data_IF_963268917512
#
_entry.id   IF_963268917512
#
_cell.length_a   1.000
_cell.length_b   1.000
_cell.length_c   1.000
_cell.angle_alpha   90.00
_cell.angle_beta   90.00
_cell.angle_gamma   90.00
#
_symmetry.space_group_name_H-M   'P 1'
#
loop_
_entity.id
_entity.type
_entity.pdbx_description
1 polymer ?
#
# COMPACT_ATOMS: atom_id res chain seq x y z
N UNK A 1 -16.64 12.30 1.87
CA UNK A 1 -17.54 11.57 1.34
C UNK A 1 -18.48 10.78 2.14
N UNK A 2 -18.34 10.72 3.69
CA UNK A 2 -18.80 9.93 4.95
C UNK A 2 -18.81 11.00 5.83
N UNK A 3 -19.51 11.77 6.22
CA UNK A 3 -19.83 12.62 7.43
C UNK A 3 -19.90 11.88 8.40
N UNK A 4 -20.32 11.17 8.26
CA UNK A 4 -21.67 9.93 9.42
C UNK A 4 -20.78 8.62 9.47
N UNK A 5 -19.41 8.59 9.31
CA UNK A 5 -18.88 7.11 9.02
C UNK A 5 -18.67 6.50 10.19
N UNK A 6 -19.21 7.11 11.24
CA UNK A 6 -19.21 6.39 12.69
C UNK A 6 -20.02 5.74 12.54
N UNK A 7 -21.78 6.26 12.62
CA UNK A 7 -23.10 6.01 12.37
C UNK A 7 -23.49 4.80 10.82
N UNK A 8 -22.54 5.01 10.30
CA UNK A 8 -22.59 3.64 8.74
C UNK A 8 -21.66 2.87 9.57
N UNK A 9 -21.24 2.77 10.25
CA UNK A 9 -20.05 1.83 11.08
C UNK A 9 -18.66 1.23 10.14
N UNK A 10 -18.01 2.89 9.43
CA UNK A 10 -16.59 2.28 9.15
C UNK A 10 -16.14 1.71 10.11
N UNK A 11 -14.98 0.98 9.51
CA UNK A 11 -14.35 0.23 10.60
C UNK A 11 -13.06 0.90 11.08
N UNK A 12 -13.20 2.16 11.77
CA UNK A 12 -11.97 3.05 12.27
C UNK A 12 -12.16 2.97 13.86
N UNK A 13 -12.05 1.95 14.35
CA UNK A 13 -12.08 1.66 15.64
C UNK A 13 -10.96 2.12 16.79
N UNK A 14 -9.75 2.18 16.39
CA UNK A 14 -8.58 2.58 17.37
C UNK A 14 -8.11 3.70 16.52
N UNK A 15 -8.63 4.93 17.80
CA UNK A 15 -8.01 6.25 17.46
C UNK A 15 -6.29 6.31 17.75
N UNK A 16 -5.26 6.81 17.46
CA UNK A 16 -4.43 7.05 17.73
C UNK A 16 -3.93 7.44 18.84
N UNK A 17 -3.64 6.85 20.25
CA UNK A 17 -3.44 7.25 21.40
C UNK A 17 -1.75 7.91 21.71
N UNK A 18 -1.01 7.11 21.16
CA UNK A 18 0.47 7.49 21.30
C UNK A 18 1.02 7.49 20.10
N UNK A 19 1.69 8.16 19.60
CA UNK A 19 2.98 8.40 18.58
C UNK A 19 4.09 8.82 19.28
N UNK A 20 5.38 7.59 18.57
CA UNK A 20 6.51 7.46 19.04
C UNK A 20 7.52 7.21 17.77
N UNK A 21 8.56 7.76 17.74
CA UNK A 21 9.54 7.66 16.41
C UNK A 21 11.02 7.13 17.33
N UNK A 22 11.39 6.58 16.87
CA UNK A 22 12.58 5.82 17.22
C UNK A 22 13.44 6.02 16.56
N UNK A 23 15.17 5.84 16.20
CA UNK A 23 16.80 5.72 15.92
C UNK A 23 16.84 4.55 16.59
N UNK A 24 17.26 3.25 15.96
CA UNK A 24 18.08 1.98 16.39
C UNK A 24 19.41 2.60 16.56
N UNK A 25 20.20 2.23 17.38
CA UNK A 25 21.63 2.86 17.33
C UNK A 25 22.42 1.70 17.21
N UNK A 26 21.88 0.29 17.42
CA UNK A 26 22.77 -0.90 17.65
C UNK A 26 21.50 -2.23 18.19
N UNK A 27 22.17 -3.35 18.17
CA UNK A 27 21.01 -4.20 18.46
C UNK A 27 20.41 -4.17 19.59
N UNK A 28 20.77 -3.35 20.54
CA UNK A 28 19.99 -3.16 21.97
C UNK A 28 19.80 -1.56 22.62
N UNK A 29 20.54 -0.96 21.85
CA UNK A 29 20.31 0.94 21.89
C UNK A 29 19.41 1.04 20.79
N UNK A 30 18.56 2.19 21.63
CA UNK A 30 17.71 3.01 20.98
C UNK A 30 17.34 4.00 21.78
N UNK A 31 17.42 5.42 20.38
CA UNK A 31 17.27 6.95 21.30
C UNK A 31 15.98 7.20 20.26
N UNK A 32 15.02 7.19 21.62
CA UNK A 32 13.14 7.97 21.02
C UNK A 32 13.52 9.32 20.92
N UNK A 33 13.19 9.98 19.65
CA UNK A 33 12.93 11.49 19.17
C UNK A 33 12.00 12.10 20.18
N UNK A 34 12.70 13.06 20.64
CA UNK A 34 11.46 14.32 21.38
C UNK A 34 10.36 14.53 20.37
N UNK A 35 9.15 14.47 20.52
CA UNK A 35 7.90 14.74 19.59
C UNK A 35 8.07 16.02 18.68
N UNK A 36 8.74 17.35 19.33
CA UNK A 36 8.62 18.44 18.53
C UNK A 36 9.91 18.33 18.06
N UNK A 37 10.88 17.30 17.49
CA UNK A 37 11.62 16.87 16.66
C UNK A 37 11.58 16.46 14.94
N UNK A 38 10.11 15.51 15.62
CA UNK A 38 9.37 14.79 14.47
C UNK A 38 8.67 15.80 13.78
N UNK A 39 8.84 15.89 12.24
CA UNK A 39 8.54 16.77 11.30
C UNK A 39 6.72 16.31 11.50
N UNK A 40 5.92 17.36 11.49
CA UNK A 40 4.67 17.70 11.82
C UNK A 40 3.97 16.95 10.49
N UNK A 41 4.28 16.53 9.68
CA UNK A 41 4.01 15.53 8.22
C UNK A 41 3.99 14.36 8.64
N UNK A 42 4.53 13.56 9.69
CA UNK A 42 4.81 12.55 9.80
C UNK A 42 3.83 12.31 11.34
N UNK A 43 3.18 13.17 12.19
CA UNK A 43 2.43 13.45 13.39
C UNK A 43 1.00 12.07 13.10
N UNK A 44 0.67 11.83 13.96
CA UNK A 44 -0.72 10.60 13.78
C UNK A 44 -1.65 11.25 14.77
N UNK A 45 -1.48 12.24 15.38
CA UNK A 45 -2.64 13.06 16.16
C UNK A 45 -4.08 12.83 15.44
N UNK A 46 -4.73 12.42 15.68
CA UNK A 46 -6.61 12.40 15.12
C UNK A 46 -6.48 11.44 14.27
N UNK A 47 -5.32 10.43 13.67
CA UNK A 47 -5.64 9.47 12.87
C UNK A 47 -5.96 7.92 13.69
N UNK A 48 -5.91 7.16 13.04
CA UNK A 48 -6.76 5.71 13.57
C UNK A 48 -6.01 4.90 13.10
N UNK A 49 -5.62 3.44 13.55
CA UNK A 49 -5.04 2.21 13.27
C UNK A 49 -5.84 1.22 12.93
N UNK A 50 -5.95 1.56 11.92
CA UNK A 50 -6.70 0.48 10.97
C UNK A 50 -6.40 -0.83 10.24
N UNK A 51 -7.35 -2.05 9.78
CA UNK A 51 -6.95 -2.84 9.14
C UNK A 51 -7.59 -1.80 7.27
N UNK A 52 -6.69 -1.67 6.48
CA UNK A 52 -7.31 -1.29 5.18
C UNK A 52 -7.84 -2.15 4.36
N UNK A 53 -7.98 -3.20 4.69
CA UNK A 53 -8.39 -4.13 4.28
C UNK A 53 -9.94 -4.08 4.51
N UNK A 54 -10.22 -4.22 5.75
CA UNK A 54 -11.43 -3.89 6.30
C UNK A 54 -12.39 -2.42 5.41
N UNK A 55 -11.72 -1.52 5.90
CA UNK A 55 -12.14 -0.29 5.65
C UNK A 55 -12.23 -0.25 3.81
N UNK A 56 -11.47 -0.88 3.19
CA UNK A 56 -11.81 -1.85 1.65
C UNK A 56 -13.07 -2.34 1.35
N UNK A 57 -13.38 -3.37 2.50
CA UNK A 57 -14.84 -4.21 2.26
C UNK A 57 -15.72 -3.49 2.59
N UNK A 58 -15.99 -2.63 3.55
CA UNK A 58 -16.75 -1.30 3.72
C UNK A 58 -16.69 -0.54 2.59
N UNK A 59 -15.92 -0.30 1.80
CA UNK A 59 -15.86 1.27 0.72
C UNK A 59 -16.83 0.52 -0.36
N UNK A 60 -16.55 -0.93 -0.62
CA UNK A 60 -17.06 -1.60 -1.44
C UNK A 60 -18.55 -2.26 -1.32
N UNK A 61 -18.76 -2.46 -0.03
CA UNK A 61 -20.29 -2.27 0.17
C UNK A 61 -21.00 -1.18 0.09
N UNK A 62 -20.33 0.04 0.15
CA UNK A 62 -21.08 1.93 -0.23
C UNK A 62 -20.59 1.94 -1.39
N UNK A 63 -20.12 1.11 -2.42
CA UNK A 63 -19.95 1.77 -3.84
C UNK A 63 -21.79 0.49 -4.36
N UNK A 64 -21.86 -0.23 -3.72
CA UNK A 64 -22.73 -1.76 -4.50
C UNK A 64 -24.10 -0.93 -3.79
N UNK A 65 -24.26 -0.43 -2.60
CA UNK A 65 -25.19 0.76 -2.69
C UNK A 65 -25.71 2.00 -3.83
N UNK A 66 -24.58 1.86 -4.57
CA UNK A 66 -24.37 2.89 -5.27
C UNK A 66 -24.80 2.00 -6.63
N UNK A 67 -25.25 1.13 -6.68
CA UNK A 67 -24.91 0.61 -8.33
C UNK A 67 -24.08 0.21 -8.65
N UNK A 68 -22.74 0.07 -8.04
CA UNK A 68 -21.03 -0.25 -8.39
C UNK A 68 -21.33 -1.36 -8.79
N UNK A 69 -21.44 -2.00 -10.25
CA UNK A 69 -20.59 -3.53 -9.80
C UNK A 69 -19.11 -3.79 -9.79
N UNK A 70 -18.77 -5.03 -8.75
CA UNK A 70 -17.44 -4.91 -8.56
C UNK A 70 -17.67 -6.45 -8.72
N UNK A 71 -16.16 -7.27 -9.40
CA UNK A 71 -16.10 -8.50 -10.20
C UNK A 71 -14.52 -8.94 -9.14
N UNK A 72 -14.46 -9.36 -7.79
CA UNK A 72 -13.81 -10.32 -7.46
C UNK A 72 -13.32 -11.00 -8.31
N UNK A 73 -12.17 -11.29 -8.69
CA UNK A 73 -11.06 -12.31 -8.74
C UNK A 73 -11.21 -12.54 -10.39
N UNK A 74 -11.59 -10.79 -11.32
CA UNK A 74 -11.68 -10.81 -12.51
C UNK A 74 -10.28 -9.90 -12.27
N UNK A 75 -9.25 -10.73 -13.42
CA UNK A 75 -8.19 -9.80 -13.81
C UNK A 75 -8.14 -9.24 -14.66
N UNK A 76 -8.21 -7.74 -14.93
CA UNK A 76 -7.73 -7.17 -16.21
C UNK A 76 -5.92 -7.66 -16.99
N UNK A 77 -5.86 -8.26 -18.27
CA UNK A 77 -4.87 -9.19 -18.86
C UNK A 77 -4.68 -8.07 -19.64
N UNK A 78 -5.48 -7.16 -20.70
CA UNK A 78 -4.91 -5.95 -21.57
C UNK A 78 -5.63 -5.27 -21.82
N UNK A 79 -5.33 -4.14 -22.34
CA UNK A 79 -6.30 -3.07 -22.68
C UNK A 79 -6.19 -3.07 -23.97
N UNK A 80 -7.70 -2.61 -24.12
CA UNK A 80 -8.32 -2.30 -25.33
C UNK A 80 -8.14 -1.23 -25.94
N UNK A 81 -8.30 -1.17 -27.56
CA UNK A 81 -7.81 0.30 -27.90
C UNK A 81 -8.97 0.46 -29.00
N UNK A 82 -9.16 1.94 -29.33
CA UNK A 82 -10.41 2.27 -31.00
C UNK A 82 -8.99 2.11 -31.63
N UNK A 83 -9.16 2.48 -33.24
CA UNK A 83 -8.47 2.63 -33.95
C UNK A 83 -7.27 4.01 -34.42
N UNK A 84 -7.77 4.86 -33.59
CA UNK A 84 -7.34 5.63 -32.79
C UNK A 84 -6.27 5.88 -32.06
N UNK A 85 -6.10 4.67 -31.39
CA UNK A 85 -5.80 4.36 -30.32
C UNK A 85 -5.78 4.39 -28.80
N UNK A 86 -6.80 5.52 -28.67
CA UNK A 86 -7.46 5.46 -27.49
C UNK A 86 -8.18 4.44 -26.81
N UNK A 87 -7.58 4.23 -25.71
CA UNK A 87 -8.08 3.24 -24.68
C UNK A 87 -9.78 2.99 -24.82
N UNK A 88 -10.31 2.14 -25.04
CA UNK A 88 -11.83 1.66 -25.60
C UNK A 88 -12.38 1.02 -23.80
N UNK A 89 -11.23 0.39 -23.09
CA UNK A 89 -11.51 -0.62 -21.89
C UNK A 89 -10.40 -1.64 -21.98
N UNK A 90 -10.64 -2.86 -20.96
CA UNK A 90 -10.32 -3.25 -20.43
C UNK A 90 -10.69 -5.05 -21.02
N UNK A 91 -10.06 -6.11 -21.49
CA UNK A 91 -10.64 -7.46 -21.83
C UNK A 91 -9.70 -8.15 -19.96
N UNK A 92 -10.43 -9.15 -19.44
CA UNK A 92 -10.49 -10.15 -18.42
C UNK A 92 -9.13 -11.45 -18.90
N UNK A 93 -8.67 -12.07 -18.14
CA UNK A 93 -7.48 -12.89 -18.50
C UNK A 93 -9.02 -14.21 -18.20
N UNK A 94 -8.64 -15.16 -19.23
CA UNK A 94 -9.45 -16.51 -19.42
C UNK A 94 -9.15 -17.33 -17.86
N UNK A 95 -10.22 -17.95 -17.18
CA UNK A 95 -10.25 -18.43 -16.22
C UNK A 95 -10.47 -19.97 -16.18
N UNK A 96 -10.08 -20.87 -15.26
CA UNK A 96 -10.26 -21.88 -15.26
C UNK A 96 -8.64 -22.81 -16.28
N UNK A 97 -8.44 -22.23 -16.13
CA UNK A 97 -6.71 -22.72 -17.14
C UNK A 97 -5.76 -23.76 -16.03
N UNK A 98 -5.61 -25.19 -16.24
CA UNK A 98 -4.82 -25.69 -15.60
C UNK A 98 -3.70 -25.46 -15.71
N UNK A 99 -2.98 -26.09 -15.29
CA UNK A 99 -1.23 -25.78 -14.58
C UNK A 99 -0.55 -26.62 -15.61
N UNK A 100 -1.00 -27.41 -16.95
CA UNK A 100 -0.72 -28.05 -18.13
C UNK A 100 -0.59 -26.73 -19.03
N UNK A 101 -1.40 -25.58 -18.93
CA UNK A 101 -2.12 -24.73 -19.79
C UNK A 101 -3.26 -25.16 -20.58
N UNK A 102 -3.79 -26.15 -19.96
CA UNK A 102 -5.65 -26.69 -20.70
C UNK A 102 -6.45 -26.11 -20.27
N UNK A 103 -7.50 -26.00 -20.97
CA UNK A 103 -8.74 -25.66 -20.66
C UNK A 103 -9.36 -26.58 -18.64
N UNK A 104 -9.85 -26.23 -18.14
CA UNK A 104 -10.66 -27.10 -17.08
C UNK A 104 -11.63 -27.39 -16.83
N UNK A 105 -12.74 -28.30 -16.54
CA UNK A 105 -14.10 -27.86 -16.42
C UNK A 105 -14.68 -26.90 -16.21
N UNK A 106 -14.06 -25.68 -15.25
CA UNK A 106 -14.52 -24.58 -14.95
C UNK A 106 -14.33 -23.34 -16.17
N UNK A 107 -14.01 -23.70 -17.23
CA UNK A 107 -12.93 -23.09 -18.13
C UNK A 107 -14.19 -21.84 -18.10
N UNK A 108 -14.01 -20.53 -18.30
CA UNK A 108 -14.43 -19.61 -19.08
C UNK A 108 -13.50 -18.49 -19.29
N UNK A 109 -13.93 -18.12 -20.52
CA UNK A 109 -13.40 -17.23 -21.44
C UNK A 109 -13.15 -15.69 -21.19
N UNK A 110 -12.15 -15.16 -21.10
CA UNK A 110 -11.61 -13.47 -20.76
C UNK A 110 -13.11 -12.92 -21.44
N UNK A 111 -13.43 -11.68 -20.89
CA UNK A 111 -14.63 -11.02 -20.77
C UNK A 111 -14.24 -9.77 -21.57
N UNK A 112 -14.59 -8.86 -22.94
CA UNK A 112 -13.81 -7.43 -22.71
C UNK A 112 -15.09 -6.47 -22.06
N UNK A 113 -14.64 -5.81 -21.25
CA UNK A 113 -15.37 -4.71 -20.77
C UNK A 113 -14.82 -3.22 -21.68
N UNK A 114 -16.20 -2.68 -21.90
CA UNK A 114 -15.95 -1.36 -22.74
C UNK A 114 -16.67 -0.26 -21.80
N UNK A 115 -15.78 0.66 -21.89
CA UNK A 115 -16.35 2.33 -21.05
C UNK A 115 -15.69 3.33 -21.81
N UNK A 116 -16.36 4.42 -21.67
CA UNK A 116 -16.06 5.77 -22.26
C UNK A 116 -14.83 6.09 -21.62
N UNK A 117 -14.70 5.96 -20.35
CA UNK A 117 -13.02 6.08 -19.30
C UNK A 117 -12.45 4.96 -18.67
N UNK A 118 -11.53 4.45 -18.68
CA UNK A 118 -10.99 3.57 -17.93
C UNK A 118 -10.08 3.92 -16.42
N UNK A 119 -9.87 3.74 -15.72
CA UNK A 119 -9.28 4.33 -14.25
C UNK A 119 -8.35 2.98 -14.08
N UNK A 120 -7.02 2.91 -14.12
CA UNK A 120 -5.94 2.51 -13.87
C UNK A 120 -5.48 2.21 -12.34
N UNK A 121 -5.83 1.67 -11.40
CA UNK A 121 -5.64 1.39 -9.93
C UNK A 121 -5.04 0.48 -9.23
N UNK A 122 -4.26 -0.44 -10.25
CA UNK A 122 -3.13 -1.72 -9.79
C UNK A 122 -2.48 -1.55 -8.89
N UNK A 123 -2.03 -0.55 -8.68
CA UNK A 123 -1.06 -0.25 -7.29
C UNK A 123 0.24 -0.24 -7.27
N UNK A 124 1.37 -0.32 -6.80
CA UNK A 124 2.79 -0.34 -7.10
C UNK A 124 3.02 -1.42 -8.03
N UNK A 125 3.62 -0.63 -9.24
CA UNK A 125 4.03 -1.41 -10.92
C UNK A 125 3.07 -2.23 -11.66
N UNK A 126 1.61 -1.48 -11.62
CA UNK A 126 0.42 -2.04 -12.46
C UNK A 126 1.03 -3.08 -13.77
N UNK A 127 0.78 -4.03 -14.05
CA UNK A 127 1.16 -4.45 -15.20
C UNK A 127 0.61 -4.23 -16.41
N UNK A 128 -1.08 -3.31 -16.49
CA UNK A 128 -1.45 -2.74 -17.57
C UNK A 128 -0.88 -1.40 -17.38
N UNK A 129 -0.63 -0.43 -16.13
CA UNK A 129 0.19 0.76 -16.42
C UNK A 129 1.31 0.92 -16.60
N UNK A 130 2.12 0.01 -16.62
CA UNK A 130 3.66 0.00 -17.30
C UNK A 130 3.33 -0.09 -18.74
N UNK A 131 2.69 -0.61 -19.11
CA UNK A 131 2.47 -0.72 -20.64
C UNK A 131 1.82 0.69 -21.26
N UNK A 132 0.61 1.07 -20.33
CA UNK A 132 0.36 2.78 -20.63
C UNK A 132 1.56 3.60 -20.45
N UNK A 133 2.03 3.47 -19.54
CA UNK A 133 3.35 4.82 -19.40
C UNK A 133 4.40 4.43 -20.58
N UNK A 134 4.84 3.42 -21.21
CA UNK A 134 5.38 3.15 -22.21
C UNK A 134 4.95 3.28 -23.82
N UNK A 135 3.57 3.20 -23.91
CA UNK A 135 2.80 3.77 -25.11
C UNK A 135 2.78 4.80 -25.02
N UNK A 136 2.54 5.96 -23.93
CA UNK A 136 1.99 7.48 -24.43
C UNK A 136 3.13 8.03 -23.84
N UNK A 137 4.28 7.84 -23.46
CA UNK A 137 5.53 8.23 -22.67
C UNK A 137 5.22 9.03 -21.75
N UNK A 138 4.70 8.57 -20.91
CA UNK A 138 3.72 9.13 -19.48
C UNK A 138 4.67 9.83 -18.63
N UNK A 139 6.04 9.12 -18.58
CA UNK A 139 7.40 9.46 -17.73
C UNK A 139 8.27 10.49 -18.61
N UNK A 140 7.96 10.33 -19.71
CA UNK A 140 9.58 11.22 -20.58
C UNK A 140 10.00 12.32 -19.31
N UNK A 141 9.19 13.46 -18.72
CA UNK A 141 9.27 14.33 -18.20
C UNK A 141 9.36 14.28 -16.59
N UNK A 142 9.64 12.64 -15.94
CA UNK A 142 9.17 12.99 -14.99
C UNK A 142 11.32 11.85 -14.16
N UNK A 143 11.41 11.85 -13.32
CA UNK A 143 12.23 11.47 -12.91
C UNK A 143 12.43 9.97 -12.07
N UNK A 144 13.45 9.23 -12.43
CA UNK A 144 13.08 7.60 -12.31
C UNK A 144 12.42 7.43 -10.97
N UNK A 145 11.71 6.53 -11.45
CA UNK A 145 10.79 5.87 -10.34
C UNK A 145 11.82 5.29 -8.92
N UNK A 146 11.70 5.17 -7.69
CA UNK A 146 12.28 4.67 -6.70
C UNK A 146 11.26 3.67 -6.34
N UNK A 147 11.50 2.21 -5.80
CA UNK A 147 10.95 1.47 -5.30
C UNK A 147 11.82 0.62 -3.81
N UNK A 148 10.62 0.48 -3.05
CA UNK A 148 11.23 -0.46 -1.68
C UNK A 148 10.34 -1.33 -1.67
N UNK A 149 10.90 -2.88 -0.35
CA UNK A 149 10.10 -3.83 -0.31
C UNK A 149 9.83 -3.75 1.32
N UNK A 150 8.38 -3.30 1.03
CA UNK A 150 7.59 -3.76 2.66
C UNK A 150 7.46 -5.00 2.83
N UNK A 151 7.73 -5.88 4.34
CA UNK A 151 7.75 -6.99 4.58
C UNK A 151 6.66 -6.73 6.18
N UNK A 152 5.75 -7.45 6.13
CA UNK A 152 4.70 -7.27 7.56
C UNK A 152 4.42 -8.73 7.66
N UNK A 153 4.37 -8.29 9.52
CA UNK A 153 3.66 -9.32 10.05
C UNK A 153 2.56 -8.55 10.93
N UNK A 154 0.99 -9.76 11.32
CA UNK A 154 0.46 -9.38 12.17
C UNK A 154 0.65 -10.47 13.16
N UNK A 155 0.73 -9.94 14.54
CA UNK A 155 0.54 -10.79 15.56
C UNK A 155 -0.39 -10.68 16.88
N UNK A 156 -0.95 -11.91 17.34
CA UNK A 156 -2.16 -11.72 18.50
C UNK A 156 -0.51 -11.97 19.53
N UNK A 157 -0.69 -10.80 20.76
CA UNK A 157 -0.17 -10.64 21.83
C UNK A 157 -0.46 -9.86 23.15
N UNK A 158 0.05 -11.02 24.34
CA UNK A 158 -0.48 -10.38 25.25
C UNK A 158 -1.13 -9.43 25.87
N UNK A 159 -2.54 -9.93 26.22
CA UNK A 159 -3.29 -8.69 26.23
C UNK A 159 -2.34 -7.60 27.41
N UNK A 160 -1.84 -7.74 28.32
CA UNK A 160 -0.54 -7.45 29.66
C UNK A 160 0.02 -6.31 28.74
N UNK A 161 0.69 -6.45 27.66
CA UNK A 161 1.61 -6.19 26.52
C UNK A 161 1.01 -4.77 25.97
N UNK A 162 -0.19 -5.10 25.83
CA UNK A 162 -0.78 -4.41 24.44
C UNK A 162 -1.53 -2.93 24.61
N UNK A 163 -1.51 -2.03 23.58
CA UNK A 163 -1.39 -0.93 24.11
C UNK A 163 -2.29 0.13 22.78
N UNK A 164 -3.72 -0.59 23.01
CA UNK A 164 -4.80 0.20 21.69
C UNK A 164 -4.12 1.53 21.33
N UNK A 165 -3.79 2.01 20.11
CA UNK A 165 -3.73 3.15 19.40
C UNK A 165 -1.82 3.82 19.41
N UNK A 166 -1.03 2.95 20.19
CA UNK A 166 0.17 3.54 20.13
C UNK A 166 0.71 2.87 18.79
N UNK A 167 1.43 4.16 17.86
CA UNK A 167 1.89 3.96 17.05
C UNK A 167 3.54 3.97 17.32
N UNK A 168 3.94 3.57 16.81
CA UNK A 168 5.60 3.58 16.68
C UNK A 168 6.24 3.12 15.15
N UNK A 169 7.08 4.78 15.16
CA UNK A 169 7.52 4.67 13.66
C UNK A 169 10.03 4.49 14.40
N UNK A 170 10.32 4.05 13.43
CA UNK A 170 11.73 4.30 13.03
C UNK A 170 12.42 3.89 11.84
N UNK A 171 13.81 4.43 12.21
CA UNK A 171 14.97 3.74 11.09
C UNK A 171 16.09 3.19 11.78
N UNK A 172 17.33 3.13 11.14
CA UNK A 172 18.21 2.73 11.61
C UNK A 172 18.50 1.24 11.71
N UNK A 173 19.34 1.01 13.30
CA UNK A 173 19.51 -1.06 12.92
C UNK A 173 18.47 -1.30 12.75
N UNK A 174 18.86 -2.96 11.88
CA UNK A 174 20.09 -3.28 11.48
C UNK A 174 20.07 -2.50 9.74
N UNK A 175 19.55 -1.86 9.47
CA UNK A 175 19.53 -1.21 7.98
C UNK A 175 21.55 -0.68 8.04
N UNK A 176 21.27 0.33 9.02
CA UNK A 176 22.57 1.15 8.46
C UNK A 176 23.67 0.08 8.72
N UNK A 177 23.97 -0.85 9.27
CA UNK A 177 25.23 -1.92 9.28
C UNK A 177 25.53 -1.95 8.09
N UNK A 178 24.75 -1.49 6.63
CA UNK A 178 24.84 -2.23 5.09
C UNK A 178 24.50 -0.63 4.70
N UNK A 179 24.82 -0.06 5.21
CA UNK A 179 24.40 1.30 4.24
C UNK A 179 23.24 1.39 3.78
N UNK A 180 21.61 0.66 3.91
CA UNK A 180 20.82 0.20 3.45
C UNK A 180 19.72 1.57 3.91
N UNK A 181 19.17 1.89 3.30
CA UNK A 181 17.78 3.32 3.63
C UNK A 181 16.38 2.10 4.18
N UNK A 182 15.97 2.80 4.65
CA UNK A 182 14.63 1.82 5.32
C UNK A 182 14.18 2.41 6.13
N UNK A 183 13.44 2.03 6.89
CA UNK A 183 12.19 1.96 8.22
C UNK A 183 11.35 0.86 8.70
N UNK A 184 10.82 1.06 9.80
CA UNK A 184 10.14 0.10 10.24
C UNK A 184 8.88 0.70 11.21
N UNK A 185 7.72 -0.05 11.75
CA UNK A 185 6.92 0.57 11.93
C UNK A 185 6.45 -0.76 12.87
N UNK A 186 4.99 -0.27 14.06
CA UNK A 186 4.73 -1.22 14.78
C UNK A 186 3.31 -0.44 15.48
N UNK A 187 2.47 -1.03 15.38
CA UNK A 187 1.13 -0.60 15.51
C UNK A 187 0.05 -1.69 16.34
N UNK A 188 -0.28 -0.94 17.67
CA UNK A 188 -1.45 -1.82 18.36
C UNK A 188 -2.66 -1.48 17.96
N UNK A 189 -3.12 -2.58 17.29
CA UNK A 189 -4.37 -2.62 16.53
C UNK A 189 -5.45 -2.83 17.73
N UNK A 190 -6.76 -3.38 17.41
CA UNK A 190 -7.96 -3.66 18.40
C UNK A 190 -7.32 -5.41 18.20
N UNK A 191 -8.65 -5.73 19.25
CA UNK A 191 -8.58 -7.44 19.64
C UNK A 191 -6.83 -7.58 19.92
N UNK A 192 -6.29 -7.39 20.89
CA UNK A 192 -4.29 -7.51 21.09
C UNK A 192 -3.60 -7.86 20.15
N UNK A 193 -3.98 -6.91 18.77
CA UNK A 193 -3.41 -7.41 17.67
C UNK A 193 -2.50 -6.41 17.70
N UNK A 194 -1.14 -6.53 16.89
CA UNK A 194 -0.18 -5.78 16.29
C UNK A 194 0.50 -5.86 15.27
N UNK A 195 0.12 -4.55 14.20
CA UNK A 195 1.04 -5.31 12.95
C UNK A 195 2.38 -4.32 13.01
N UNK A 196 3.10 -5.25 12.58
CA UNK A 196 4.62 -4.48 12.60
C UNK A 196 5.03 -4.95 11.00
N UNK A 197 6.12 -4.03 10.94
CA UNK A 197 6.66 -4.41 9.76
C UNK A 197 8.27 -3.22 9.05
N UNK A 198 9.02 -3.99 8.39
CA UNK A 198 10.32 -3.06 7.60
C UNK A 198 9.79 -2.88 6.37
N UNK A 199 10.40 -1.47 5.58
CA UNK A 199 10.44 -1.16 4.48
C UNK A 199 12.01 -1.16 4.16
N UNK A 200 12.22 -1.47 3.34
CA UNK A 200 14.18 -2.02 2.78
C UNK A 200 14.17 -1.21 1.30
N UNK A 201 14.75 -0.68 0.68
CA UNK A 201 14.76 0.30 -0.33
C UNK A 201 15.67 -0.50 -1.45
N UNK A 202 15.06 -0.82 -2.28
CA UNK A 202 15.55 -2.08 -3.78
C UNK A 202 16.59 -1.68 -4.20
N UNK A 203 17.51 0.05 -3.96
CA UNK A 203 18.19 0.14 -4.37
C UNK A 203 19.94 0.15 -3.76
N UNK A 204 19.91 -0.83 -2.52
CA UNK A 204 20.65 -1.20 -1.75
C UNK A 204 21.70 -1.95 -2.50
N UNK A 205 23.06 -1.94 -2.05
CA UNK A 205 24.19 -1.94 -2.61
C UNK A 205 24.90 -3.39 -2.66
N UNK A 206 23.98 -4.10 -0.91
CA UNK A 206 25.31 -4.99 -0.59
C UNK A 206 24.16 -6.13 -1.29
N UNK A 207 25.02 -7.21 -2.11
CA UNK A 207 24.15 -8.11 -2.53
C UNK A 207 23.94 -9.61 -1.87
N UNK A 208 24.41 -9.23 -0.24
CA UNK A 208 24.47 -10.48 0.62
C UNK A 208 23.11 -10.52 1.24
N UNK A 209 22.47 -8.56 1.44
CA UNK A 209 21.58 -8.19 2.18
C UNK A 209 20.11 -8.99 1.91
N UNK A 210 19.47 -9.93 2.94
CA UNK A 210 18.17 -10.51 2.60
C UNK A 210 17.27 -9.43 3.41
N UNK A 211 16.36 -8.83 2.72
CA UNK A 211 15.46 -8.00 3.49
C UNK A 211 14.52 -8.52 4.45
N UNK A 212 14.12 -10.00 4.28
CA UNK A 212 13.42 -10.84 5.33
C UNK A 212 14.45 -11.14 6.48
N UNK A 213 14.94 -11.72 6.21
CA UNK A 213 16.22 -11.96 7.77
C UNK A 213 16.59 -10.61 8.53
N UNK A 214 16.52 -9.59 7.81
CA UNK A 214 17.33 -7.69 8.42
C UNK A 214 15.53 -7.78 9.24
N UNK A 215 14.68 -8.01 8.73
CA UNK A 215 13.02 -7.37 9.75
C UNK A 215 13.58 -8.58 10.77
N UNK A 216 13.59 -9.65 10.79
CA UNK A 216 14.03 -10.78 11.69
C UNK A 216 15.18 -11.09 12.98
N UNK A 217 15.68 -9.67 12.30
CA UNK A 217 16.92 -9.55 13.02
C UNK A 217 16.67 -8.40 14.22
N UNK A 218 15.83 -7.25 13.22
CA UNK A 218 15.19 -6.48 13.73
C UNK A 218 14.18 -6.79 15.03
N UNK A 219 13.10 -7.48 14.77
CA UNK A 219 12.71 -7.92 15.65
C UNK A 219 12.96 -8.66 17.28
N UNK A 220 14.44 -8.93 17.12
CA UNK A 220 15.19 -8.84 18.70
C UNK A 220 15.30 -8.16 19.67
N UNK A 221 15.22 -6.92 18.62
CA UNK A 221 15.68 -5.51 19.49
C UNK A 221 14.82 -5.20 20.48
N UNK A 222 15.53 -4.94 21.70
CA UNK A 222 14.29 -4.83 23.06
C UNK A 222 13.42 -4.09 22.91
N UNK A 223 13.19 -3.03 22.31
CA UNK A 223 12.40 -2.01 21.94
C UNK A 223 11.24 -3.11 21.24
N UNK A 224 11.42 -3.84 20.55
CA UNK A 224 10.49 -4.04 19.47
C UNK A 224 9.98 -5.76 20.47
N UNK A 225 10.43 -6.36 20.80
CA UNK A 225 10.55 -7.67 21.14
C UNK A 225 9.99 -7.86 22.54
N UNK A 226 9.82 -6.79 23.32
CA UNK A 226 9.38 -6.58 24.53
C UNK A 226 7.21 -6.84 24.61
N UNK A 227 7.29 -6.40 22.97
CA UNK A 227 5.85 -6.91 22.57
C UNK A 227 5.69 -8.01 21.90
N UNK A 228 6.48 -8.81 21.42
CA UNK A 228 6.17 -9.90 20.49
C UNK A 228 6.56 -11.08 21.22
N UNK A 229 7.14 -10.99 22.81
CA UNK A 229 7.63 -12.00 23.30
C UNK A 229 6.23 -12.98 24.29
N UNK A 230 5.84 -14.12 24.22
CA UNK A 230 4.77 -14.79 24.54
C UNK A 230 3.96 -14.52 23.39
N UNK A 231 3.60 -13.68 22.05
CA UNK A 231 2.86 -13.64 21.37
C UNK A 231 3.01 -14.29 20.18
N UNK A 232 1.66 -14.53 19.19
CA UNK A 232 1.71 -15.63 17.60
C UNK A 232 1.59 -14.51 16.54
N UNK A 233 2.55 -15.09 15.49
CA UNK A 233 2.18 -14.55 14.06
C UNK A 233 1.04 -15.13 13.59
N UNK A 234 0.21 -14.15 13.66
CA UNK A 234 -1.13 -15.01 12.83
C UNK A 234 -1.60 -14.82 11.30
N UNK A 235 -0.65 -13.55 10.65
CA UNK A 235 -0.79 -13.71 9.08
C UNK A 235 0.83 -12.67 8.80
N UNK A 236 1.34 -12.71 7.95
CA UNK A 236 2.63 -12.10 7.05
C UNK A 236 2.21 -11.62 5.94
N UNK A 237 2.71 -11.31 5.20
CA UNK A 237 2.88 -10.48 3.60
C UNK A 237 3.92 -9.59 3.21
N UNK A 238 4.32 -9.52 1.89
CA UNK A 238 5.18 -8.56 1.44
C UNK A 238 4.34 -7.91 0.05
N UNK A 239 5.03 -6.71 -0.19
CA UNK A 239 4.89 -6.20 -1.35
C UNK A 239 5.50 -5.05 -1.80
N UNK A 240 6.30 -4.57 -3.08
CA UNK A 240 7.12 -3.49 -3.25
C UNK A 240 5.72 -1.96 -3.25
N UNK A 241 6.46 -0.91 -2.92
CA UNK A 241 6.25 0.23 -2.47
C UNK A 241 6.82 1.23 -3.29
N UNK A 242 5.96 2.12 -4.44
CA UNK A 242 6.67 3.57 -4.69
C UNK A 242 7.59 4.11 -3.49
N UNK A 243 8.41 5.13 -4.15
CA UNK A 243 9.08 5.87 -3.46
C UNK A 243 9.51 7.33 -3.92
N UNK A 244 9.85 7.11 -5.27
CA UNK A 244 10.21 8.40 -6.26
C UNK A 244 9.61 9.81 -5.91
N UNK A 245 8.14 9.50 -4.97
CA UNK A 245 7.45 11.38 -4.78
C UNK A 245 7.48 11.71 -6.02
N UNK A 246 7.15 13.49 -5.97
CA UNK A 246 5.93 13.94 -6.83
C UNK A 246 6.90 14.06 -8.11
N UNK A 247 8.15 14.21 -8.19
CA UNK A 247 8.99 14.40 -9.02
C UNK A 247 9.01 13.31 -10.19
N UNK A 248 8.35 11.55 -9.58
CA UNK A 248 8.37 10.61 -9.98
C UNK A 248 7.32 10.30 -11.26
N UNK A 249 6.15 11.04 -10.92
CA UNK A 249 4.84 11.01 -10.94
C UNK A 249 4.48 11.37 -12.42
N UNK A 250 4.43 10.06 -13.79
CA UNK A 250 3.96 10.12 -14.59
C UNK A 250 3.12 11.12 -14.92
N UNK A 251 2.91 11.83 -16.39
CA UNK A 251 1.44 12.07 -16.66
C UNK A 251 0.75 11.37 -16.55
N UNK A 252 -0.59 12.07 -15.93
CA UNK A 252 -1.63 10.85 -15.23
C UNK A 252 -2.93 10.58 -16.16
N UNK A 253 -2.82 11.26 -17.26
CA UNK A 253 -4.23 11.26 -18.17
C UNK A 253 -3.01 10.63 -19.57
N UNK A 254 -4.04 10.13 -20.40
CA UNK A 254 -4.11 9.64 -21.68
C UNK A 254 -5.21 9.64 -22.50
N UNK A 255 -5.57 9.48 -24.05
CA UNK A 255 -7.08 9.32 -24.46
C UNK A 255 -7.43 8.10 -24.06
N UNK A 256 -9.28 8.15 -23.65
CA UNK A 256 -9.52 7.81 -22.89
C UNK A 256 -9.46 7.08 -21.14
N UNK A 257 -8.38 7.23 -20.62
CA UNK A 257 -8.53 7.11 -19.41
C UNK A 257 -7.38 7.78 -18.43
N UNK A 258 -6.69 7.22 -17.30
CA UNK A 258 -5.80 7.60 -16.11
C UNK A 258 -5.05 6.64 -15.70
N UNK A 259 -4.39 7.14 -14.72
CA UNK A 259 -3.63 6.70 -13.58
C UNK A 259 -3.68 7.06 -12.31
N UNK A 260 -4.35 6.11 -11.31
CA UNK A 260 -4.46 6.53 -9.96
C UNK A 260 -3.62 5.78 -8.59
N UNK A 261 -4.09 6.31 -7.47
CA UNK A 261 -3.28 5.63 -6.27
C UNK A 261 -1.83 5.52 -6.91
N UNK A 262 -1.29 4.08 -6.44
CA UNK A 262 0.18 3.96 -6.50
C UNK A 262 0.37 3.12 -7.89
N UNK A 263 -0.58 3.34 -8.85
CA UNK A 263 -0.30 2.87 -9.84
C UNK A 263 0.50 4.11 -11.26
N UNK A 264 0.13 4.94 -10.40
CA UNK A 264 0.60 6.33 -10.56
C UNK A 264 1.82 6.88 -9.64
N UNK A 265 2.06 6.31 -8.49
CA UNK A 265 3.09 6.75 -7.74
C UNK A 265 2.54 7.76 -6.61
N UNK A 266 1.12 7.60 -6.14
CA UNK A 266 1.08 8.53 -5.13
C UNK A 266 1.76 8.49 -3.90
N UNK A 267 2.38 7.61 -3.34
CA UNK A 267 2.70 7.49 -2.14
C UNK A 267 3.43 8.47 -1.70
N UNK A 268 3.38 9.07 -0.64
CA UNK A 268 3.60 10.44 0.09
C UNK A 268 4.65 9.75 1.26
N UNK A 269 5.97 9.04 1.06
CA UNK A 269 7.36 9.22 1.67
C UNK A 269 7.58 10.30 2.69
N UNK A 270 7.54 11.20 3.15
CA UNK A 270 7.17 11.83 4.23
C UNK A 270 6.22 12.04 5.31
N UNK A 271 5.18 11.14 4.61
CA UNK A 271 3.91 10.95 5.64
C UNK A 271 4.17 9.19 5.84
N UNK A 272 5.28 8.60 5.27
CA UNK A 272 4.97 7.28 5.49
C UNK A 272 3.99 6.52 4.93
N UNK A 273 2.93 6.95 4.00
CA UNK A 273 1.34 6.96 4.00
C UNK A 273 1.26 7.04 2.49
N UNK A 274 0.41 6.21 1.57
CA UNK A 274 0.12 6.34 0.38
C UNK A 274 -1.86 6.15 0.14
N UNK A 275 -2.30 5.87 1.44
CA UNK A 275 -3.86 5.53 1.43
C UNK A 275 -4.53 7.03 1.23
N UNK A 276 -4.26 8.12 1.65
CA UNK A 276 -4.62 9.01 1.73
C UNK A 276 -4.67 9.53 0.05
N UNK A 277 -3.54 9.49 -0.26
CA UNK A 277 -3.20 10.26 -1.67
C UNK A 277 -3.40 9.25 -2.63
N UNK A 278 -3.77 8.04 -2.53
CA UNK A 278 -4.22 7.08 -3.41
C UNK A 278 -6.05 7.05 -3.28
N UNK A 279 -6.80 7.26 -2.15
CA UNK A 279 -8.21 7.95 -1.85
C UNK A 279 -8.05 9.42 -3.05
N UNK A 280 -7.45 10.43 -2.63
CA UNK A 280 -8.02 11.41 -2.86
C UNK A 280 -7.57 11.73 -4.52
N UNK A 281 -6.65 10.70 -5.38
CA UNK A 281 -6.02 10.39 -6.54
C UNK A 281 -7.80 10.13 -7.00
N UNK A 282 -8.67 9.21 -6.75
CA UNK A 282 -9.43 8.66 -7.07
C UNK A 282 -10.52 9.23 -6.74
N UNK A 283 -10.74 10.54 -6.15
CA UNK A 283 -11.37 11.72 -5.89
C UNK A 283 -11.82 12.11 -7.06
N UNK A 284 -10.61 12.94 -6.89
CA UNK A 284 -10.28 14.15 -8.11
C UNK A 284 -10.65 13.32 -9.64
N UNK A 285 -10.60 11.95 -10.29
CA UNK A 285 -10.73 11.36 -10.98
C UNK A 285 -11.83 11.41 -11.29
N UNK A 286 -12.79 10.95 -10.17
CA UNK A 286 -14.16 10.55 -10.66
C UNK A 286 -15.28 12.15 -10.65
N UNK A 287 -14.38 13.51 -9.23
CA UNK A 287 -15.04 14.82 -10.31
C UNK A 287 -14.55 14.95 -11.56
N UNK A 288 -13.68 14.75 -12.36
CA UNK A 288 -13.37 15.31 -13.63
C UNK A 288 -13.65 13.88 -14.47
N UNK A 289 -13.86 12.86 -14.28
CA UNK A 289 -14.53 12.21 -15.57
C UNK A 289 -16.20 12.09 -15.38
N UNK A 290 -16.99 12.85 -14.13
CA UNK A 290 -18.20 13.68 -14.19
C UNK A 290 -18.19 14.75 -14.89
N UNK A 291 -17.39 15.73 -15.13
CA UNK A 291 -17.60 16.75 -15.82
C UNK A 291 -17.24 16.48 -17.61
N UNK A 292 -16.66 15.53 -17.75
CA UNK A 292 -16.00 15.49 -19.06
C UNK A 292 -17.28 14.88 -20.08
#
# INVERSE_FOLDING_TARGET
>A
LFPNWKEEGAPLNVPVTDDETYFLLSDTKAQKMPYWMVPKSMHNEGNYVISLGNVVRWLGQKAEELEVSIFPGFAASEILYHEDGTVKGIQTGDMGIGKNGEPTHNFTPGYELHAKYTLFAEGCRGHLGKRLIAKYNLDKDADPQHYGIGIKELWEIDPAKHKPGLVMHGAGWPLNETGSSGGWWLYHAENNQVTLGMIVDLSYENPHMYPFMEMQRWKTHPTIKQFLEGGKRISYGARAVVKGGFNALPKLTFPGGCLIGDDAGFLNFSKIKGSHTAMKSGMLCGEAVFEA
#
